data_IF_503093441715
#
_entry.id   IF_503093441715
#
_cell.length_a   1.000
_cell.length_b   1.000
_cell.length_c   1.000
_cell.angle_alpha   90.00
_cell.angle_beta   90.00
_cell.angle_gamma   90.00
#
_symmetry.space_group_name_H-M   'P 1'
#
loop_
_entity.id
_entity.type
_entity.pdbx_description
1 polymer ?
#
# COMPACT_ATOMS: atom_id res chain seq x y z
N UNK A 1 -53.13 13.92 77.06
CA UNK A 1 -52.46 12.88 76.53
C UNK A 1 -53.13 13.02 74.82
N UNK A 2 -54.52 13.28 74.32
CA UNK A 2 -54.79 13.56 72.97
C UNK A 2 -54.37 14.23 72.43
N UNK A 3 -54.17 15.26 72.58
CA UNK A 3 -53.22 16.96 71.92
C UNK A 3 -51.88 16.22 71.81
N UNK A 4 -51.11 15.93 72.66
CA UNK A 4 -49.51 15.42 72.26
C UNK A 4 -49.28 14.22 70.99
N UNK A 5 -50.45 13.16 70.88
CA UNK A 5 -50.38 12.14 69.93
C UNK A 5 -50.62 13.35 68.72
N UNK A 6 -51.92 14.14 68.42
CA UNK A 6 -51.87 14.51 66.96
C UNK A 6 -50.95 15.38 66.57
N UNK A 7 -49.87 16.34 67.27
CA UNK A 7 -48.97 17.01 66.97
C UNK A 7 -48.02 16.81 66.44
N UNK A 8 -47.53 14.71 66.76
CA UNK A 8 -46.30 14.37 66.33
C UNK A 8 -46.65 13.63 65.18
N UNK A 9 -48.14 13.17 65.14
CA UNK A 9 -48.42 12.64 63.47
C UNK A 9 -48.52 13.87 62.10
N UNK A 10 -48.81 15.17 63.10
CA UNK A 10 -48.89 16.01 62.00
C UNK A 10 -47.07 16.79 61.26
N UNK A 11 -46.08 17.01 62.21
CA UNK A 11 -44.94 17.02 62.26
C UNK A 11 -44.25 15.66 61.37
N UNK A 12 -44.64 14.22 61.52
CA UNK A 12 -43.91 13.48 60.89
C UNK A 12 -44.74 13.35 59.39
N UNK A 13 -46.18 13.41 59.06
CA UNK A 13 -46.94 13.67 57.85
C UNK A 13 -46.18 15.21 56.84
N UNK A 14 -45.74 16.12 57.51
CA UNK A 14 -45.10 17.44 57.69
C UNK A 14 -43.57 17.39 57.09
N UNK A 15 -42.86 16.22 57.52
CA UNK A 15 -41.46 15.61 57.16
C UNK A 15 -41.01 14.20 55.99
N UNK A 16 -42.68 13.54 56.01
CA UNK A 16 -42.76 12.99 55.12
C UNK A 16 -42.53 13.54 53.29
N UNK A 17 -43.73 14.54 53.22
CA UNK A 17 -44.09 15.62 52.33
C UNK A 17 -42.90 16.52 51.82
N UNK A 18 -42.32 16.79 52.96
CA UNK A 18 -40.68 17.95 52.37
C UNK A 18 -39.62 16.70 51.51
N UNK A 19 -40.00 15.45 52.23
CA UNK A 19 -38.65 14.75 51.60
C UNK A 19 -39.35 14.23 50.44
N UNK A 20 -40.62 14.03 50.00
CA UNK A 20 -41.47 13.73 48.70
C UNK A 20 -41.52 15.54 47.54
N UNK A 21 -41.37 16.19 48.24
CA UNK A 21 -40.86 17.48 47.37
C UNK A 21 -39.59 18.60 47.16
N UNK A 22 -38.44 17.56 47.62
CA UNK A 22 -37.32 17.70 47.21
C UNK A 22 -37.19 17.24 45.96
N UNK A 23 -37.15 18.06 45.01
CA UNK A 23 -36.59 17.60 43.08
C UNK A 23 -35.42 16.88 43.50
N UNK A 24 -35.42 15.73 43.05
CA UNK A 24 -33.97 14.65 42.73
C UNK A 24 -33.42 15.53 41.50
N UNK A 25 -32.75 16.63 42.00
CA UNK A 25 -31.86 17.10 40.79
C UNK A 25 -30.35 16.62 41.96
N UNK A 26 -30.29 14.97 41.89
CA UNK A 26 -29.13 14.32 42.25
C UNK A 26 -28.78 14.40 40.44
N UNK A 27 -27.30 15.12 40.26
CA UNK A 27 -26.71 15.31 39.57
C UNK A 27 -27.58 14.60 38.25
N UNK A 28 -27.46 15.11 37.01
CA UNK A 28 -27.05 14.66 35.59
C UNK A 28 -25.66 14.89 35.90
N UNK A 29 -24.72 14.19 36.80
CA UNK A 29 -23.59 13.68 36.08
C UNK A 29 -23.91 13.92 34.19
N UNK A 30 -23.18 15.31 33.99
CA UNK A 30 -22.70 14.79 32.36
C UNK A 30 -21.90 13.84 32.53
N UNK A 31 -22.29 12.97 32.42
CA UNK A 31 -20.99 11.56 31.77
C UNK A 31 -20.68 12.82 30.72
N UNK A 32 -20.04 13.01 30.40
CA UNK A 32 -18.71 13.62 29.35
C UNK A 32 -18.44 11.92 29.00
N UNK A 33 -19.12 11.37 28.04
CA UNK A 33 -18.64 10.81 27.18
C UNK A 33 -17.70 10.83 26.66
N UNK A 34 -17.07 10.92 27.33
CA UNK A 34 -15.20 10.53 27.09
C UNK A 34 -16.02 9.44 25.34
N UNK A 35 -15.85 9.93 24.77
CA UNK A 35 -15.72 9.10 22.89
C UNK A 35 -14.35 8.75 23.59
N UNK A 36 -13.79 8.08 24.39
CA UNK A 36 -12.23 7.31 24.34
C UNK A 36 -13.23 6.53 22.84
N UNK A 37 -12.30 6.74 21.86
CA UNK A 37 -12.54 6.09 20.76
C UNK A 37 -11.69 4.76 21.45
N UNK A 38 -12.21 3.58 21.83
CA UNK A 38 -11.76 2.42 21.96
C UNK A 38 -10.55 2.46 20.54
N UNK A 39 -9.80 2.68 20.73
CA UNK A 39 -8.97 2.76 20.07
C UNK A 39 -8.72 0.97 20.23
N UNK A 40 -9.68 0.49 19.06
CA UNK A 40 -8.97 -1.19 18.76
C UNK A 40 -8.49 -1.61 18.65
N UNK A 41 -7.65 -2.51 20.60
CA UNK A 41 -6.24 -2.70 20.01
C UNK A 41 -6.74 -4.01 19.05
N UNK A 42 -6.01 -3.66 17.95
CA UNK A 42 -5.60 -4.26 16.80
C UNK A 42 -4.96 -5.38 16.85
N UNK A 43 -5.29 -7.03 17.92
CA UNK A 43 -4.37 -7.83 18.22
C UNK A 43 -4.13 -8.81 16.96
N UNK A 44 -5.24 -9.09 15.86
CA UNK A 44 -5.33 -9.90 15.34
C UNK A 44 -5.46 -9.42 13.68
N UNK A 45 -4.64 -8.89 13.61
CA UNK A 45 -4.47 -7.90 12.10
C UNK A 45 -4.32 -9.16 11.06
N UNK A 46 -4.37 -9.68 9.79
CA UNK A 46 -4.41 -10.21 8.56
C UNK A 46 -3.60 -9.28 7.05
N UNK A 47 -2.99 -9.93 7.14
CA UNK A 47 -2.86 -9.25 5.19
C UNK A 47 -2.68 -10.48 4.08
N UNK A 48 -3.28 -10.14 3.30
CA UNK A 48 -3.19 -11.40 2.31
C UNK A 48 -3.03 -10.11 0.77
N UNK A 49 -2.06 -10.75 0.08
CA UNK A 49 -1.24 -9.83 -0.64
C UNK A 49 -0.92 -11.19 -1.76
N UNK A 50 -1.56 -10.63 -3.31
CA UNK A 50 -1.31 -10.91 -4.45
C UNK A 50 -0.96 -10.58 -5.38
N UNK A 51 0.03 -10.68 -5.93
CA UNK A 51 0.58 -10.53 -7.56
C UNK A 51 -0.18 -11.94 -8.24
N UNK A 52 -0.94 -11.39 -9.23
CA UNK A 52 -1.61 -12.51 -10.14
C UNK A 52 -0.92 -12.89 -11.32
N UNK A 53 -0.44 -11.63 -11.93
CA UNK A 53 0.84 -11.79 -12.93
C UNK A 53 2.01 -12.43 -13.07
N UNK A 54 2.51 -13.41 -14.50
CA UNK A 54 3.37 -13.77 -14.47
C UNK A 54 4.22 -13.12 -15.77
N UNK A 55 5.72 -13.47 -16.17
CA UNK A 55 6.11 -12.96 -17.29
C UNK A 55 7.12 -11.06 -16.91
N UNK A 56 7.73 -11.31 -17.46
CA UNK A 56 9.16 -10.38 -17.10
C UNK A 56 7.99 -8.73 -17.35
N UNK A 57 7.43 -8.44 -18.80
CA UNK A 57 6.64 -6.89 -18.70
C UNK A 57 5.79 -6.72 -17.61
N UNK A 58 5.26 -8.07 -16.70
CA UNK A 58 4.57 -7.72 -15.40
C UNK A 58 5.12 -7.24 -14.30
N UNK A 59 6.60 -6.95 -14.28
CA UNK A 59 7.05 -6.88 -13.04
C UNK A 59 6.99 -6.01 -12.19
N UNK A 60 6.74 -4.92 -12.99
CA UNK A 60 5.36 -4.01 -11.94
C UNK A 60 4.70 -4.66 -10.98
N UNK A 61 3.64 -5.41 -11.42
CA UNK A 61 2.58 -6.35 -10.06
C UNK A 61 3.44 -6.95 -9.04
N UNK A 62 4.54 -7.69 -9.47
CA UNK A 62 5.58 -8.27 -7.77
C UNK A 62 5.85 -6.99 -7.40
N UNK A 63 6.38 -5.84 -8.26
CA UNK A 63 7.08 -5.13 -7.44
C UNK A 63 5.70 -4.47 -6.42
N UNK A 64 4.87 -3.83 -6.80
CA UNK A 64 3.28 -3.08 -6.16
C UNK A 64 2.94 -4.33 -5.32
N UNK A 65 3.07 -5.36 -5.23
CA UNK A 65 2.77 -6.69 -4.19
C UNK A 65 4.29 -6.95 -2.45
N UNK A 66 5.20 -6.75 -3.01
CA UNK A 66 6.27 -6.32 -2.41
C UNK A 66 6.56 -5.09 -1.67
N UNK A 67 5.99 -4.10 -2.18
CA UNK A 67 6.34 -3.05 -1.54
C UNK A 67 5.03 -2.70 -0.30
N UNK A 68 3.96 -3.33 -1.23
CA UNK A 68 2.47 -3.39 0.64
C UNK A 68 3.07 -4.75 0.95
N UNK A 69 3.30 -5.75 1.09
CA UNK A 69 3.89 -6.41 1.94
C UNK A 69 5.54 -5.66 2.89
N UNK A 70 6.11 -5.02 2.45
CA UNK A 70 7.34 -4.10 3.28
C UNK A 70 6.48 -3.50 4.17
N UNK A 71 5.80 -2.34 3.47
CA UNK A 71 4.45 -1.25 4.37
C UNK A 71 3.39 -1.61 5.73
N UNK A 72 3.40 -2.79 5.11
CA UNK A 72 2.15 -3.86 6.28
C UNK A 72 3.01 -4.07 7.65
N UNK A 73 4.37 -4.70 7.15
CA UNK A 73 5.45 -5.19 8.12
C UNK A 73 5.77 -4.10 9.10
N UNK A 74 6.71 -3.01 8.14
CA UNK A 74 7.32 -1.71 9.07
C UNK A 74 5.82 -1.21 9.60
N UNK A 75 4.36 -1.36 9.39
CA UNK A 75 3.45 -0.79 10.29
C UNK A 75 3.09 -1.75 11.40
N UNK A 76 3.49 -2.90 11.19
CA UNK A 76 3.45 -4.21 12.30
C UNK A 76 3.05 -5.10 12.41
N UNK A 77 2.09 -5.29 11.21
CA UNK A 77 1.74 -7.10 11.33
C UNK A 77 2.88 -7.97 10.57
N UNK A 78 2.88 -9.01 11.62
CA UNK A 78 4.37 -10.11 11.72
C UNK A 78 3.62 -10.62 10.30
N UNK A 79 5.01 -11.41 10.03
CA UNK A 79 5.35 -12.18 9.02
C UNK A 79 4.37 -13.71 8.64
N UNK A 80 4.18 -13.99 10.01
CA UNK A 80 3.22 -15.17 10.15
C UNK A 80 1.65 -14.62 10.13
N UNK A 81 1.41 -13.21 10.11
CA UNK A 81 -0.15 -13.29 9.64
C UNK A 81 -0.13 -12.42 8.22
N UNK A 82 1.33 -12.86 7.67
CA UNK A 82 0.75 -12.09 6.11
C UNK A 82 1.12 -13.52 5.47
N UNK A 83 -0.11 -13.46 4.18
CA UNK A 83 -0.33 -14.60 3.20
C UNK A 83 0.28 -13.87 2.45
N UNK A 84 1.67 -14.40 1.46
CA UNK A 84 2.02 -13.39 0.26
C UNK A 84 2.23 -14.49 -0.76
N UNK A 85 1.30 -14.08 -2.22
CA UNK A 85 1.33 -14.74 -3.49
C UNK A 85 2.02 -14.17 -4.05
N UNK A 86 2.90 -14.68 -4.82
CA UNK A 86 3.89 -14.55 -6.10
C UNK A 86 3.45 -15.46 -7.46
N UNK A 87 2.81 -14.84 -8.67
CA UNK A 87 2.79 -15.94 -9.52
C UNK A 87 3.42 -15.88 -10.23
N UNK A 88 5.29 -15.05 -9.96
CA UNK A 88 6.11 -15.13 -10.90
C UNK A 88 7.38 -14.68 -9.87
N UNK A 89 8.31 -15.35 -10.26
CA UNK A 89 9.51 -14.46 -9.56
C UNK A 89 10.56 -13.91 -9.95
N UNK A 90 10.14 -12.12 -10.45
CA UNK A 90 10.78 -11.11 -10.97
C UNK A 90 12.80 -11.30 -10.33
N UNK A 91 12.78 -11.65 -8.88
CA UNK A 91 14.38 -11.31 -8.84
C UNK A 91 14.77 -12.28 -9.58
N UNK A 92 14.69 -13.74 -9.74
CA UNK A 92 14.87 -14.69 -10.19
C UNK A 92 15.09 -14.86 -12.12
N UNK A 93 14.52 -13.87 -12.36
CA UNK A 93 14.15 -13.82 -13.78
C UNK A 93 15.72 -13.97 -14.61
N UNK A 94 15.57 -14.36 -15.68
CA UNK A 94 16.85 -14.07 -16.89
C UNK A 94 17.08 -12.85 -17.09
N UNK A 95 15.91 -12.27 -16.95
CA UNK A 95 16.33 -10.62 -18.02
C UNK A 95 16.34 -9.32 -16.91
N UNK A 96 16.54 -9.83 -15.52
CA UNK A 96 16.77 -9.00 -14.43
C UNK A 96 18.42 -8.69 -14.79
N UNK A 97 18.66 -7.42 -14.21
CA UNK A 97 20.22 -7.10 -14.35
C UNK A 97 20.38 -6.80 -13.21
N UNK A 98 19.58 -7.14 -12.00
CA UNK A 98 19.51 -7.34 -10.63
C UNK A 98 19.41 -8.45 -10.05
N UNK A 99 20.23 -9.57 -10.12
CA UNK A 99 19.52 -10.92 -9.10
C UNK A 99 19.46 -10.82 -7.92
N UNK A 100 18.22 -11.36 -8.03
CA UNK A 100 17.59 -11.63 -6.35
C UNK A 100 17.25 -10.11 -5.80
N UNK A 101 17.04 -8.86 -6.99
CA UNK A 101 16.70 -7.44 -6.26
C UNK A 101 15.47 -7.47 -7.46
N UNK A 102 14.50 -6.52 -6.44
CA UNK A 102 13.13 -6.11 -7.21
C UNK A 102 13.01 -4.60 -6.88
N UNK A 103 12.95 -3.87 -7.12
CA UNK A 103 12.39 -2.36 -7.26
C UNK A 103 11.62 -1.57 -8.00
N UNK A 104 11.11 -0.70 -7.43
CA UNK A 104 9.63 0.14 -7.29
C UNK A 104 9.95 1.39 -7.88
N UNK A 105 11.81 2.04 -7.62
CA UNK A 105 11.56 3.13 -7.69
C UNK A 105 13.22 3.48 -8.61
N UNK A 106 13.43 4.89 -8.68
CA UNK A 106 14.42 5.54 -9.77
C UNK A 106 16.09 5.16 -8.66
N UNK A 107 16.43 5.09 -9.25
CA UNK A 107 18.21 4.73 -8.90
C UNK A 107 18.04 3.30 -7.71
N UNK A 108 17.30 2.46 -7.72
CA UNK A 108 17.72 0.93 -7.31
C UNK A 108 17.73 1.10 -5.99
N UNK A 109 17.55 2.45 -5.10
CA UNK A 109 18.00 2.52 -3.67
C UNK A 109 17.12 1.81 -2.51
N UNK A 110 16.14 0.69 -2.69
CA UNK A 110 15.49 0.35 -1.74
C UNK A 110 15.44 -1.48 -2.69
N UNK A 111 15.59 -2.39 -2.53
CA UNK A 111 15.74 -3.83 -2.69
C UNK A 111 14.13 -4.32 -1.92
N UNK A 112 13.44 -4.42 -2.91
CA UNK A 112 11.96 -4.85 -2.20
C UNK A 112 11.96 -6.59 -2.00
N UNK A 113 12.77 -7.42 -2.65
CA UNK A 113 13.02 -8.70 -2.46
C UNK A 113 14.38 -9.04 -1.94
N UNK A 114 14.58 -8.61 -0.39
CA UNK A 114 15.66 -8.91 0.83
C UNK A 114 15.59 -10.02 1.11
N UNK A 115 16.64 -10.34 2.03
CA UNK A 115 16.44 -12.01 2.71
C UNK A 115 15.56 -12.15 3.85
N UNK A 116 14.46 -10.87 3.71
CA UNK A 116 13.64 -11.08 4.88
C UNK A 116 12.07 -11.18 4.47
N UNK A 117 11.81 -11.99 2.90
CA UNK A 117 10.78 -11.65 2.30
C UNK A 117 10.32 -13.30 2.02
N UNK A 118 8.83 -13.58 2.72
CA UNK A 118 8.43 -15.09 2.97
C UNK A 118 7.69 -14.80 1.77
N UNK A 119 7.57 -15.69 0.67
CA UNK A 119 6.75 -16.07 0.35
C UNK A 119 6.07 -17.59 0.30
N UNK A 120 4.57 -17.31 0.62
CA UNK A 120 4.17 -18.48 0.95
C UNK A 120 3.69 -19.66 -0.06
N UNK A 121 2.99 -19.01 -1.12
CA UNK A 121 2.26 -19.20 -2.87
C UNK A 121 3.31 -19.08 -3.65
N UNK A 122 3.91 -19.23 -4.66
CA UNK A 122 4.99 -18.90 -5.57
C UNK A 122 4.42 -19.44 -7.17
N UNK A 123 4.72 -19.22 -8.36
CA UNK A 123 4.62 -19.74 -9.41
C UNK A 123 3.05 -20.22 -9.73
N UNK A 124 3.47 -21.12 -10.03
CA UNK A 124 1.95 -21.99 -9.90
C UNK A 124 1.03 -22.28 -9.22
N UNK A 125 1.85 -21.66 -7.80
CA UNK A 125 0.93 -22.37 -6.78
C UNK A 125 -0.54 -21.02 -6.79
N UNK A 126 -0.15 -20.13 -7.65
CA UNK A 126 -0.97 -19.13 -7.33
C UNK A 126 -2.15 -18.82 -8.40
N UNK A 127 -3.60 -19.68 -7.80
CA UNK A 127 -4.70 -20.11 -8.89
C UNK A 127 -5.36 -19.70 -8.13
N UNK A 128 -7.10 -19.36 -9.04
CA UNK A 128 -8.09 -18.87 -8.37
C UNK A 128 -8.62 -19.63 -7.20
N UNK A 129 -8.19 -21.23 -7.46
CA UNK A 129 -8.52 -22.09 -6.61
C UNK A 129 -8.04 -21.80 -4.89
N UNK A 130 -6.49 -22.08 -5.12
CA UNK A 130 -5.63 -21.45 -3.80
C UNK A 130 -6.00 -20.69 -3.06
N UNK A 131 -6.20 -19.47 -4.04
CA UNK A 131 -6.44 -18.31 -3.53
C UNK A 131 -7.90 -18.01 -2.82
N UNK A 132 -8.91 -18.57 -3.58
CA UNK A 132 -10.57 -18.90 -2.81
C UNK A 132 -9.88 -19.91 -1.73
N UNK A 133 -9.62 -21.16 -1.66
CA UNK A 133 -8.81 -21.58 -0.31
C UNK A 133 -8.91 -21.18 0.97
N UNK A 134 -7.28 -20.20 0.38
CA UNK A 134 -7.23 -19.48 1.54
C UNK A 134 -7.95 -18.55 2.16
N UNK A 135 -9.00 -17.41 1.87
CA UNK A 135 -10.24 -16.52 1.67
C UNK A 135 -11.01 -17.72 2.92
N UNK A 136 -11.58 -18.92 2.01
CA UNK A 136 -12.15 -19.77 3.16
C UNK A 136 -12.24 -20.65 4.01
N UNK A 137 -10.62 -21.15 3.86
CA UNK A 137 -10.01 -22.03 4.91
C UNK A 137 -10.55 -23.56 4.56
N UNK A 138 -10.58 -23.39 3.50
CA UNK A 138 -10.63 -24.54 2.93
C UNK A 138 -9.39 -25.26 2.47
N UNK A 139 -8.56 -25.87 3.45
CA UNK A 139 -7.26 -25.97 3.08
C UNK A 139 -7.41 -27.54 3.20
N UNK A 140 -6.38 -28.72 2.26
CA UNK A 140 -6.03 -30.00 2.79
C UNK A 140 -5.46 -29.99 4.02
N UNK A 141 -5.42 -31.08 4.48
CA UNK A 141 -4.90 -31.29 5.98
C UNK A 141 -3.18 -31.07 5.70
N UNK A 142 -2.44 -31.40 4.78
CA UNK A 142 -0.78 -32.02 4.53
C UNK A 142 -0.59 -29.89 4.62
N UNK A 143 -1.30 -29.02 3.50
CA UNK A 143 -0.79 -27.78 3.73
C UNK A 143 -0.39 -27.36 4.82
N UNK A 144 0.98 -26.56 5.10
CA UNK A 144 1.46 -26.02 6.03
C UNK A 144 0.47 -25.20 6.88
N UNK A 145 0.54 -25.05 7.81
CA UNK A 145 0.38 -23.43 8.73
C UNK A 145 0.28 -22.24 8.38
N UNK A 146 1.74 -21.95 8.05
CA UNK A 146 2.30 -20.72 7.55
C UNK A 146 1.59 -20.22 6.22
N UNK A 147 0.98 -21.07 5.65
CA UNK A 147 0.11 -21.19 4.10
C UNK A 147 -1.35 -20.98 4.90
N UNK A 148 -1.63 -20.72 5.55
CA UNK A 148 -2.99 -20.83 5.63
C UNK A 148 -3.53 -19.37 6.84
N UNK A 149 -4.54 -18.64 6.22
CA UNK A 149 -5.40 -17.65 6.79
C UNK A 149 -5.98 -18.05 7.91
N UNK A 150 -5.29 -17.90 9.60
CA UNK A 150 -5.89 -18.66 10.44
C UNK A 150 -7.01 -17.43 10.94
N UNK A 151 -7.10 -16.52 10.48
CA UNK A 151 -7.84 -15.28 11.09
C UNK A 151 -9.40 -15.81 11.72
N UNK A 152 -10.10 -15.25 12.76
CA UNK A 152 -11.00 -15.60 13.08
C UNK A 152 -12.63 -14.36 13.01
N UNK A 153 -13.08 -14.11 14.47
CA UNK A 153 -14.06 -12.89 14.08
C UNK A 153 -13.71 -11.80 14.64
N UNK A 154 -12.50 -11.67 15.21
CA UNK A 154 -12.17 -10.32 15.74
C UNK A 154 -10.89 -9.41 14.86
N UNK A 155 -10.76 -10.45 13.69
CA UNK A 155 -10.01 -9.69 12.83
C UNK A 155 -10.29 -9.48 11.90
N UNK A 156 -9.37 -8.33 11.75
CA UNK A 156 -8.88 -7.37 10.63
C UNK A 156 -8.28 -7.82 9.47
N UNK A 157 -9.23 -7.68 8.25
CA UNK A 157 -8.14 -7.92 7.24
C UNK A 157 -7.80 -7.26 5.70
N UNK A 158 -6.48 -7.11 5.62
CA UNK A 158 -6.35 -6.27 4.06
C UNK A 158 -6.17 -7.26 3.46
N UNK A 159 -6.99 -7.26 2.33
CA UNK A 159 -6.93 -7.91 1.07
C UNK A 159 -6.71 -7.17 -0.28
N UNK A 160 -5.42 -7.05 -0.45
CA UNK A 160 -4.51 -6.63 -2.34
C UNK A 160 -4.80 -7.64 -3.07
N UNK A 161 -5.12 -7.01 -4.19
CA UNK A 161 -4.49 -8.09 -5.40
C UNK A 161 -3.86 -6.81 -6.51
N UNK A 162 -3.39 -7.33 -7.45
CA UNK A 162 -2.86 -6.81 -8.55
C UNK A 162 -2.42 -7.87 -9.56
N UNK A 163 -2.78 -7.25 -10.93
CA UNK A 163 -2.43 -8.18 -12.18
C UNK A 163 -3.64 -7.28 -13.40
N UNK A 164 -3.41 -8.08 -14.42
CA UNK A 164 -4.59 -7.95 -15.52
C UNK A 164 -6.13 -8.14 -15.02
N UNK A 165 -6.99 -6.69 -15.33
CA UNK A 165 -8.47 -7.43 -15.50
C UNK A 165 -8.83 -6.82 -16.47
N UNK A 166 -10.55 -7.05 -16.27
CA UNK A 166 -11.20 -6.50 -17.27
C UNK A 166 -12.73 -6.25 -16.47
N UNK A 167 -14.23 -6.19 -17.24
CA UNK A 167 -15.08 -5.87 -16.65
C UNK A 167 -15.46 -7.48 -15.79
N UNK A 168 -15.75 -6.86 -14.44
CA UNK A 168 -16.31 -8.42 -13.37
C UNK A 168 -15.08 -9.10 -13.44
N UNK A 169 -14.00 -9.08 -13.83
CA UNK A 169 -12.82 -10.35 -13.58
C UNK A 169 -11.20 -9.85 -13.11
N UNK A 170 -10.46 -10.35 -12.87
CA UNK A 170 -9.26 -10.29 -12.36
C UNK A 170 -8.48 -11.61 -12.82
N UNK A 171 -7.66 -11.66 -13.83
CA UNK A 171 -6.57 -12.57 -14.58
C UNK A 171 -5.51 -13.13 -13.19
N UNK A 172 -5.85 -14.09 -13.36
CA UNK A 172 -4.89 -15.46 -12.92
C UNK A 172 -3.73 -16.12 -13.66
N UNK A 173 -2.21 -15.50 -13.64
CA UNK A 173 -1.62 -16.31 -14.75
C UNK A 173 -1.83 -15.85 -16.06
N UNK A 174 -2.70 -15.14 -16.79
CA UNK A 174 -2.83 -15.42 -18.24
C UNK A 174 -3.67 -16.51 -18.28
N UNK A 175 -3.70 -17.61 -17.54
CA UNK A 175 -4.89 -18.62 -17.87
C UNK A 175 -5.97 -18.90 -17.00
N UNK A 176 -6.47 -17.97 -15.87
CA UNK A 176 -7.91 -17.92 -15.07
C UNK A 176 -8.50 -16.80 -14.99
N UNK A 177 -9.45 -16.74 -14.29
CA UNK A 177 -10.30 -15.65 -14.30
C UNK A 177 -10.82 -15.72 -13.07
N UNK A 178 -10.63 -14.76 -11.92
CA UNK A 178 -11.11 -14.57 -10.57
C UNK A 178 -12.61 -13.70 -11.26
N UNK A 179 -13.87 -14.26 -10.83
CA UNK A 179 -15.09 -13.25 -11.49
C UNK A 179 -15.47 -12.95 -10.48
N UNK A 180 -16.17 -11.51 -10.20
CA UNK A 180 -16.85 -10.50 -9.44
C UNK A 180 -17.61 -12.08 -8.31
N UNK A 181 -18.42 -12.91 -9.21
CA UNK A 181 -18.92 -13.82 -8.48
C UNK A 181 -18.79 -14.94 -7.21
N UNK A 182 -17.09 -14.88 -7.77
CA UNK A 182 -15.93 -15.77 -6.93
C UNK A 182 -16.13 -15.33 -6.02
N UNK A 183 -15.64 -14.01 -6.17
CA UNK A 183 -15.19 -13.05 -5.15
C UNK A 183 -15.94 -13.01 -3.90
N UNK A 184 -17.05 -12.47 -4.31
CA UNK A 184 -18.46 -12.41 -3.99
C UNK A 184 -18.80 -13.52 -2.77
N UNK A 185 -19.04 -14.94 -3.57
CA UNK A 185 -19.38 -16.37 -2.80
C UNK A 185 -18.20 -16.86 -1.47
N UNK A 186 -16.79 -16.09 -1.69
CA UNK A 186 -15.45 -16.42 -1.11
C UNK A 186 -15.90 -15.69 0.12
N UNK A 187 -16.35 -14.27 0.38
CA UNK A 187 -16.37 -13.66 1.10
C UNK A 187 -17.25 -13.45 2.08
N UNK A 188 -18.49 -14.01 1.48
CA UNK A 188 -19.80 -14.53 1.92
C UNK A 188 -19.93 -15.60 2.88
N UNK A 189 -18.66 -16.74 2.29
CA UNK A 189 -18.16 -17.99 3.45
C UNK A 189 -17.46 -17.20 4.41
N UNK A 190 -16.22 -16.33 3.91
CA UNK A 190 -15.94 -15.45 4.93
C UNK A 190 -16.41 -15.14 6.15
N UNK A 191 -17.98 -15.01 6.32
CA UNK A 191 -18.16 -14.03 6.88
C UNK A 191 -19.38 -14.63 8.09
N UNK A 192 -20.01 -15.93 7.06
CA UNK A 192 -20.64 -16.97 7.61
C UNK A 192 -19.54 -17.90 9.03
N UNK A 193 -18.62 -17.79 8.26
CA UNK A 193 -17.62 -19.19 9.33
C UNK A 193 -16.69 -17.96 9.99
N UNK A 194 -17.37 -16.64 10.37
CA UNK A 194 -16.88 -15.99 11.34
C UNK A 194 -15.20 -15.89 11.10
N UNK A 195 -14.45 -15.13 9.97
CA UNK A 195 -13.65 -15.29 9.89
C UNK A 195 -12.83 -14.01 9.63
N UNK A 196 -13.61 -12.89 9.76
CA UNK A 196 -13.40 -11.12 10.35
C UNK A 196 -14.52 -11.00 10.39
N UNK A 197 -13.86 -9.17 11.36
CA UNK A 197 -14.40 -8.56 11.49
C UNK A 197 -14.71 -7.54 10.82
N UNK A 198 -13.83 -7.02 10.30
CA UNK A 198 -13.87 -6.33 9.10
C UNK A 198 -12.65 -6.76 8.25
N UNK A 199 -13.43 -6.37 6.96
CA UNK A 199 -12.28 -6.54 5.42
C UNK A 199 -12.32 -5.75 4.75
N UNK A 200 -10.84 -5.23 4.54
CA UNK A 200 -10.41 -4.05 3.44
C UNK A 200 -10.29 -4.79 1.89
N UNK A 201 -10.97 -4.49 1.16
CA UNK A 201 -10.35 -4.91 -0.51
C UNK A 201 -10.04 -4.32 -1.14
N UNK A 202 -8.59 -4.28 -1.40
CA UNK A 202 -7.55 -2.80 -2.59
C UNK A 202 -7.53 -3.88 -3.85
N UNK A 203 -7.93 -3.65 -4.66
CA UNK A 203 -7.72 -3.98 -6.31
C UNK A 203 -6.98 -2.99 -7.24
N UNK A 204 -5.78 -3.43 -7.41
CA UNK A 204 -4.95 -2.66 -8.51
C UNK A 204 -4.96 -3.25 -9.99
N UNK A 205 -6.13 -2.76 -10.61
CA UNK A 205 -6.23 -3.46 -11.97
C UNK A 205 -6.97 -2.63 -12.82
N UNK A 206 -7.39 -3.20 -14.13
CA UNK A 206 -8.17 -1.97 -14.97
C UNK A 206 -9.85 -2.32 -14.76
N UNK A 207 -10.54 -1.49 -14.49
CA UNK A 207 -12.18 -1.80 -14.57
C UNK A 207 -12.49 -2.24 -12.92
N UNK A 208 -10.94 -1.86 -12.31
CA UNK A 208 -11.46 -2.88 -10.79
C UNK A 208 -12.37 -2.71 -9.83
N UNK A 209 -13.09 -1.63 -10.04
CA UNK A 209 -14.56 -0.99 -9.18
C UNK A 209 -15.48 -2.21 -9.89
N UNK A 210 -15.56 -3.09 -10.97
CA UNK A 210 -16.54 -3.59 -11.49
C UNK A 210 -16.62 -5.52 -10.82
N UNK A 211 -14.85 -5.32 -9.90
CA UNK A 211 -15.17 -6.96 -9.43
C UNK A 211 -15.84 -6.62 -7.69
N UNK A 212 -16.24 -5.63 -7.64
CA UNK A 212 -17.07 -5.47 -6.39
C UNK A 212 -18.53 -5.29 -6.31
N UNK A 213 -18.87 -5.59 -7.80
CA UNK A 213 -20.96 -5.75 -7.93
C UNK A 213 -21.29 -6.54 -7.04
N UNK A 214 -20.95 -7.84 -7.00
CA UNK A 214 -21.63 -8.78 -6.66
C UNK A 214 -21.58 -9.17 -4.86
N UNK A 215 -20.38 -8.20 -4.13
CA UNK A 215 -20.58 -7.95 -2.92
C UNK A 215 -21.82 -7.52 -2.48
N UNK A 216 -22.38 -8.41 -1.30
CA UNK A 216 -23.38 -8.46 -0.35
C UNK A 216 -22.90 -8.41 1.14
N UNK A 217 -21.68 -8.73 1.89
CA UNK A 217 -21.19 -8.94 3.10
C UNK A 217 -21.56 -7.87 4.15
N UNK A 218 -21.99 -7.63 5.40
CA UNK A 218 -21.37 -6.49 6.07
C UNK A 218 -19.64 -6.35 6.68
N UNK A 219 -19.68 -5.13 6.81
CA UNK A 219 -18.15 -5.41 7.29
C UNK A 219 -17.18 -5.17 6.35
N UNK A 220 -17.45 -5.09 4.64
CA UNK A 220 -16.70 -5.14 3.84
C UNK A 220 -16.41 -3.80 3.23
N UNK A 221 -15.15 -3.19 3.18
CA UNK A 221 -14.90 -1.96 2.26
C UNK A 221 -14.22 -2.60 1.55
N UNK A 222 -14.36 -1.69 0.22
CA UNK A 222 -13.98 -2.39 -0.97
C UNK A 222 -13.21 -0.76 -2.24
N UNK A 223 -11.70 -0.95 -2.34
CA UNK A 223 -11.64 0.30 -3.23
C UNK A 223 -10.52 -0.40 -4.35
N UNK A 224 -11.19 0.08 -5.66
CA UNK A 224 -10.00 0.01 -6.81
C UNK A 224 -10.14 1.18 -7.61
N UNK A 225 -8.46 0.56 -7.98
CA UNK A 225 -8.02 1.70 -9.11
C UNK A 225 -8.52 2.58 -9.85
N UNK A 226 -10.17 2.02 -10.58
CA UNK A 226 -10.59 2.43 -11.83
C UNK A 226 -11.88 1.90 -11.81
N UNK A 227 -12.51 3.08 -12.55
CA UNK A 227 -13.83 2.38 -12.58
C UNK A 227 -13.92 1.74 -14.11
N UNK A 228 -15.20 1.43 -14.06
CA UNK A 228 -15.52 0.50 -15.74
C UNK A 228 -15.25 1.33 -16.34
N UNK A 229 -15.01 0.71 -17.29
CA UNK A 229 -14.52 1.31 -18.82
C UNK A 229 -12.84 2.10 -18.56
N UNK A 230 -12.43 2.06 -17.64
CA UNK A 230 -11.34 2.56 -17.09
C UNK A 230 -9.96 1.76 -16.90
N UNK A 231 -8.61 1.71 -17.76
CA UNK A 231 -7.53 1.43 -17.33
C UNK A 231 -7.07 2.04 -15.79
N UNK A 232 -5.83 0.87 -15.25
CA UNK A 232 -5.20 1.18 -14.37
C UNK A 232 -3.73 1.66 -15.25
N UNK A 233 -2.86 2.22 -14.69
CA UNK A 233 -1.93 2.63 -15.62
C UNK A 233 -0.20 2.60 -14.58
N UNK A 234 0.41 2.10 -15.63
CA UNK A 234 1.95 1.98 -14.71
C UNK A 234 2.30 3.20 -15.01
N UNK A 235 3.60 3.37 -13.86
CA UNK A 235 4.14 4.25 -13.82
C UNK A 235 6.31 4.22 -13.67
N UNK A 236 6.86 5.22 -13.69
CA UNK A 236 8.11 4.75 -13.30
C UNK A 236 8.52 3.58 -14.86
N UNK A 237 8.73 3.60 -15.73
CA UNK A 237 9.92 3.16 -16.26
C UNK A 237 10.91 2.89 -16.62
N UNK A 238 11.60 2.27 -15.94
CA UNK A 238 13.11 1.94 -15.50
C UNK A 238 13.84 1.29 -16.74
N UNK A 239 14.93 2.27 -17.07
CA UNK A 239 15.46 1.97 -18.44
C UNK A 239 16.48 1.00 -17.87
N UNK A 240 17.26 0.97 -16.94
CA UNK A 240 17.90 -0.66 -16.84
C UNK A 240 17.13 -2.07 -16.52
N UNK A 241 15.77 -1.64 -16.04
CA UNK A 241 14.86 -3.23 -15.82
C UNK A 241 14.37 -3.41 -17.02
N UNK A 242 14.49 -2.22 -18.09
CA UNK A 242 13.31 -2.11 -19.48
C UNK A 242 11.62 -2.00 -19.51
N UNK A 243 11.40 -2.32 -18.54
CA UNK A 243 10.15 -2.20 -17.94
C UNK A 243 9.05 -1.46 -16.91
N UNK A 244 8.06 -1.14 -16.89
CA UNK A 244 7.39 0.08 -16.13
C UNK A 244 7.39 -1.04 -14.65
N UNK A 245 8.28 -0.03 -13.54
CA UNK A 245 8.49 -0.85 -11.99
C UNK A 245 7.23 -0.78 -11.03
N UNK A 246 6.39 -0.11 -11.30
CA UNK A 246 5.10 0.38 -10.26
C UNK A 246 3.89 0.29 -11.24
N UNK A 247 2.59 0.54 -10.61
CA UNK A 247 1.40 0.96 -10.96
C UNK A 247 1.22 2.42 -10.43
N UNK A 248 0.64 3.71 -11.05
CA UNK A 248 0.35 4.75 -10.78
C UNK A 248 -0.38 4.88 -9.23
N UNK A 249 -1.60 3.76 -8.83
CA UNK A 249 -2.44 3.59 -7.82
C UNK A 249 -1.71 3.45 -7.00
N UNK A 250 -0.75 1.59 -6.37
CA UNK A 250 0.18 1.68 -5.63
C UNK A 250 0.91 2.71 -5.81
N UNK A 251 2.00 3.37 -6.33
CA UNK A 251 2.41 4.17 -6.16
C UNK A 251 2.29 5.37 -5.17
N UNK A 252 0.92 5.99 -5.41
CA UNK A 252 0.19 6.89 -4.66
C UNK A 252 0.18 6.50 -3.27
N UNK A 253 -0.22 5.16 -2.98
CA UNK A 253 -0.91 4.50 -1.81
C UNK A 253 0.60 4.91 -0.91
N UNK A 254 1.78 3.97 -1.66
CA UNK A 254 2.82 4.22 -0.94
C UNK A 254 3.44 5.66 -0.60
N UNK A 255 3.32 6.73 -1.50
CA UNK A 255 3.61 7.88 -0.93
C UNK A 255 2.73 8.61 -0.15
N UNK A 256 1.73 8.22 0.26
CA UNK A 256 0.62 7.90 1.54
C UNK A 256 1.69 7.83 2.63
N UNK A 257 2.01 6.18 2.94
CA UNK A 257 2.56 5.79 3.77
C UNK A 257 3.67 5.89 4.34
N UNK A 258 4.55 6.40 3.48
CA UNK A 258 5.77 6.66 3.17
C UNK A 258 5.89 8.10 4.79
N UNK A 259 4.81 9.05 4.69
CA UNK A 259 4.58 9.55 5.75
C UNK A 259 4.27 9.37 6.94
N UNK A 260 3.86 7.72 7.40
CA UNK A 260 3.34 7.97 8.14
C UNK A 260 4.20 6.66 9.04
N UNK A 261 4.03 6.86 10.35
CA UNK A 261 4.78 5.52 11.27
C UNK A 261 3.62 4.99 12.25
N UNK A 262 3.85 4.05 13.05
CA UNK A 262 3.15 3.18 13.08
C UNK A 262 1.74 3.35 14.02
N UNK A 263 2.47 4.92 14.62
CA UNK A 263 1.64 5.36 15.94
C UNK A 263 1.22 6.30 15.36
N UNK A 264 1.08 6.63 13.93
CA UNK A 264 -0.05 7.66 13.92
C UNK A 264 -1.33 7.99 13.22
N UNK A 265 -2.08 8.82 13.92
CA UNK A 265 -3.46 8.59 13.92
C UNK A 265 -3.92 8.73 12.33
N UNK A 266 -3.37 8.26 10.98
CA UNK A 266 -4.39 8.58 10.14
C UNK A 266 -5.60 8.16 9.76
N UNK A 267 -6.68 8.71 9.35
CA UNK A 267 -7.96 7.93 9.18
C UNK A 267 -8.04 7.45 7.34
N UNK A 268 -8.59 6.63 7.48
CA UNK A 268 -9.03 5.70 5.80
C UNK A 268 -9.49 6.65 5.12
N UNK A 269 -9.99 7.61 5.32
CA UNK A 269 -10.57 9.00 4.83
C UNK A 269 -9.47 9.77 3.78
N UNK A 270 -8.78 10.36 4.77
CA UNK A 270 -6.98 10.72 4.48
C UNK A 270 -6.86 9.71 3.54
N UNK A 271 -6.29 8.75 3.37
CA UNK A 271 -5.79 7.50 2.89
C UNK A 271 -6.24 7.98 1.04
N UNK A 272 -7.93 7.84 1.20
CA UNK A 272 -9.00 7.72 0.01
C UNK A 272 -8.89 9.13 -0.73
N UNK A 273 -8.69 10.36 0.61
CA UNK A 273 -8.80 11.68 -0.57
C UNK A 273 -7.40 11.88 -1.23
N UNK A 274 -6.55 10.91 -1.02
CA UNK A 274 -5.12 11.55 -1.63
C UNK A 274 -5.59 11.04 -2.73
N UNK A 275 -6.47 9.89 -3.34
CA UNK A 275 -6.37 9.53 -4.79
C UNK A 275 -6.63 10.27 -5.72
N UNK A 276 -5.79 11.16 -6.40
CA UNK A 276 -6.41 12.25 -7.13
C UNK A 276 -6.26 11.87 -8.75
N UNK A 277 -6.98 11.87 -9.37
CA UNK A 277 -7.96 11.30 -11.01
C UNK A 277 -6.72 11.73 -11.50
N UNK A 278 -6.48 12.94 -11.58
CA UNK A 278 -5.43 13.35 -12.64
C UNK A 278 -4.21 12.91 -12.66
N UNK A 279 -3.45 12.23 -11.23
CA UNK A 279 -2.23 11.75 -10.74
C UNK A 279 -2.63 10.55 -11.29
N UNK A 280 -3.69 9.78 -10.99
CA UNK A 280 -3.77 7.85 -11.27
C UNK A 280 -4.03 7.97 -13.01
N UNK A 281 -4.43 9.43 -13.64
CA UNK A 281 -5.20 8.73 -15.14
C UNK A 281 -6.76 7.68 -14.96
N UNK A 282 -7.24 7.93 -13.61
CA UNK A 282 -8.47 6.80 -13.81
C UNK A 282 -9.01 7.29 -12.30
N UNK A 283 -10.25 6.51 -12.26
CA UNK A 283 -11.13 7.21 -11.11
C UNK A 283 -10.75 6.54 -10.21
N UNK A 284 -10.04 6.46 -8.56
CA UNK A 284 -9.88 5.52 -7.49
C UNK A 284 -11.59 5.56 -7.18
N UNK A 285 -12.25 3.91 -7.19
CA UNK A 285 -13.38 3.98 -6.74
C UNK A 285 -13.42 3.33 -5.42
N UNK A 286 -14.18 3.40 -4.40
CA UNK A 286 -14.38 2.98 -3.17
C UNK A 286 -15.77 2.65 -2.93
N UNK A 287 -15.99 1.26 -2.47
CA UNK A 287 -17.68 1.08 -1.90
C UNK A 287 -17.78 1.16 -0.25
N UNK A 288 -18.14 1.49 0.04
CA UNK A 288 -18.63 1.88 1.66
C UNK A 288 -20.00 1.25 1.61
N UNK A 289 -21.14 1.08 1.35
CA UNK A 289 -22.35 0.97 1.68
C UNK A 289 -22.61 -0.16 2.16
N UNK A 290 -21.46 -1.47 2.53
CA UNK A 290 -21.61 -2.49 3.09
C UNK A 290 -20.37 -2.07 4.05
N UNK A 291 -20.12 -1.06 4.65
CA UNK A 291 -19.23 -0.71 5.52
C UNK A 291 -19.90 0.28 6.65
N UNK A 292 -19.86 0.02 7.64
CA UNK A 292 -21.05 0.71 8.88
C UNK A 292 -20.23 1.73 9.49
N UNK A 293 -18.74 1.75 9.47
CA UNK A 293 -18.01 2.97 10.26
C UNK A 293 -17.97 4.03 9.40
N UNK A 294 -17.75 4.87 10.02
CA UNK A 294 -17.19 6.36 9.32
C UNK A 294 -15.70 6.38 8.91
N UNK A 295 -15.27 6.85 7.64
CA UNK A 295 -14.06 6.38 7.41
C UNK A 295 -13.25 7.85 7.88
N UNK A 296 -13.32 9.14 8.48
CA UNK A 296 -13.07 9.62 9.29
C UNK A 296 -12.24 9.01 10.64
N UNK A 297 -13.25 8.26 11.03
CA UNK A 297 -13.07 7.77 12.56
C UNK A 297 -12.32 6.30 12.13
N UNK A 298 -11.84 5.40 11.34
CA UNK A 298 -11.02 4.68 11.26
C UNK A 298 -9.99 4.66 10.97
N UNK A 299 -8.92 4.08 11.43
CA UNK A 299 -7.33 4.60 11.62
C UNK A 299 -6.92 3.53 10.33
N UNK A 300 -6.35 4.06 9.54
CA UNK A 300 -5.45 3.26 8.16
C UNK A 300 -4.81 1.71 8.87
N UNK A 301 -4.06 2.01 10.43
CA UNK A 301 -3.77 0.86 10.98
C UNK A 301 -4.81 -0.44 11.40
N UNK A 302 -5.71 -0.14 11.27
CA UNK A 302 -6.96 -1.24 11.45
C UNK A 302 -6.38 -2.07 10.32
N UNK A 303 -6.38 -2.10 9.43
CA UNK A 303 -5.72 -2.40 8.08
C UNK A 303 -4.18 -3.02 7.70
N UNK A 304 -3.85 -2.19 7.85
CA UNK A 304 -2.34 -1.80 7.31
C UNK A 304 -1.30 -2.29 8.50
N UNK A 305 -1.82 -2.36 9.86
CA UNK A 305 -0.66 -1.84 11.23
C UNK A 305 -1.04 -3.07 11.72
N UNK A 306 -0.27 -2.94 12.96
CA UNK A 306 -0.69 -4.03 14.16
C UNK A 306 0.22 -3.06 15.60
N UNK A 307 -0.43 -3.22 16.74
CA UNK A 307 0.07 -2.42 17.91
C UNK A 307 1.36 -3.36 18.44
N UNK A 308 1.70 -4.74 17.26
CA UNK A 308 2.99 -5.21 17.52
C UNK A 308 4.24 -4.31 17.20
N UNK A 309 5.55 -4.23 18.20
CA UNK A 309 6.26 -3.42 17.75
C UNK A 309 7.14 -4.49 16.48
N UNK A 310 7.68 -4.07 15.05
CA UNK A 310 8.78 -4.49 14.34
C UNK A 310 9.78 -4.08 14.32
N UNK A 311 10.41 -4.68 13.84
CA UNK A 311 11.89 -3.95 13.01
C UNK A 311 11.64 -3.15 12.12
N UNK A 312 12.19 -1.70 12.32
CA UNK A 312 11.59 -0.90 11.06
C UNK A 312 12.91 -1.18 10.10
N UNK A 313 12.08 -1.39 9.16
CA UNK A 313 13.22 -1.52 7.62
C UNK A 313 12.87 0.08 7.10
N UNK A 314 14.05 0.70 6.77
CA UNK A 314 14.21 2.04 6.13
C UNK A 314 13.50 1.83 4.59
N UNK A 315 12.79 2.80 4.34
CA UNK A 315 11.70 3.10 3.29
C UNK A 315 12.89 4.15 2.30
N UNK A 316 12.09 3.53 0.93
CA UNK A 316 13.77 4.03 0.03
C UNK A 316 13.23 5.66 -0.21
N UNK A 317 12.36 6.31 0.56
CA UNK A 317 11.90 7.76 0.20
C UNK A 317 12.15 8.57 1.69
N UNK A 318 12.44 7.96 2.23
CA UNK A 318 12.92 8.57 3.82
C UNK A 318 14.73 8.72 3.38
N UNK A 319 14.76 8.06 3.00
CA UNK A 319 16.60 8.18 2.31
C UNK A 319 17.15 9.15 2.24
N UNK A 320 16.16 9.41 1.32
CA UNK A 320 16.23 11.37 -0.05
C UNK A 320 16.35 12.33 1.16
N UNK A 321 15.55 12.04 2.46
CA UNK A 321 15.86 13.08 3.08
C UNK A 321 16.63 13.02 4.05
N UNK A 322 17.11 12.20 4.55
CA UNK A 322 18.10 12.16 5.55
C UNK A 322 19.48 12.72 4.85
N UNK A 323 19.67 12.68 3.23
CA UNK A 323 21.31 13.18 3.31
C UNK A 323 20.99 14.65 3.23
N UNK A 324 20.18 15.65 3.28
CA UNK A 324 20.14 16.89 3.51
C UNK A 324 20.38 17.37 4.69
N UNK A 325 20.12 16.52 5.81
CA UNK A 325 20.01 16.82 7.23
C UNK A 325 21.04 16.60 8.09
N UNK A 326 22.42 15.65 7.52
CA UNK A 326 23.32 15.56 8.20
C UNK A 326 24.43 16.09 8.69
N UNK A 327 24.80 17.08 8.12
CA UNK A 327 25.86 18.28 8.18
C UNK A 327 26.05 18.60 9.37
N UNK A 328 25.37 17.66 10.78
CA UNK A 328 25.98 18.15 11.85
C UNK A 328 26.94 17.34 12.03
N UNK A 329 28.22 18.51 12.32
CA UNK A 329 29.09 18.05 13.58
C UNK A 329 29.35 17.31 13.68
N UNK A 330 29.90 16.16 13.67
CA UNK A 330 30.11 15.32 14.60
C UNK A 330 31.69 15.30 14.99
N UNK A 331 31.96 15.88 16.46
CA UNK A 331 32.68 16.34 17.08
C UNK A 331 33.24 15.34 17.99
N UNK A 332 33.72 14.07 17.45
CA UNK A 332 35.15 13.27 18.10
C UNK A 332 35.60 14.05 19.51
N UNK A 333 35.88 13.43 20.03
CA UNK A 333 36.47 13.64 21.77
C UNK A 333 38.11 13.04 21.43
N UNK A 334 39.09 14.44 21.65
CA UNK A 334 40.03 14.41 20.54
C UNK A 334 40.57 13.05 21.58
N UNK A 335 41.52 11.92 21.49
CA UNK A 335 42.27 10.96 21.75
C UNK A 335 43.33 11.58 21.43
N UNK A 336 44.81 11.46 22.05
CA UNK A 336 45.75 11.41 22.14
C UNK A 336 46.85 10.48 22.00
N UNK A 337 46.19 9.57 21.67
CA UNK A 337 46.66 7.92 21.34
C UNK A 337 47.40 7.78 20.23
N UNK A 338 46.72 8.53 18.91
CA UNK A 338 46.86 7.87 17.58
C UNK A 338 48.04 8.70 16.89
N UNK A 339 49.19 7.79 16.30
CA UNK A 339 50.28 7.84 15.84
C UNK A 339 49.47 8.58 14.49
N UNK A 340 50.58 9.58 14.08
CA UNK A 340 50.15 10.65 13.22
C UNK A 340 50.86 10.48 11.17
N UNK A 341 51.18 8.82 11.61
CA UNK A 341 50.96 8.04 10.45
C UNK A 341 49.73 7.31 9.72
N UNK A 342 48.60 6.88 10.28
CA UNK A 342 47.18 6.58 10.58
C UNK A 342 46.50 7.06 9.98
N UNK A 343 46.80 9.20 10.28
CA UNK A 343 45.76 10.14 9.79
C UNK A 343 45.87 10.41 8.67
N UNK A 344 47.64 10.32 7.90
CA UNK A 344 47.35 10.44 6.39
C UNK A 344 46.69 9.44 5.13
N UNK A 345 46.80 8.06 6.03
CA UNK A 345 46.23 6.75 4.54
C UNK A 345 44.53 7.48 4.74
N UNK A 346 44.38 7.64 5.95
CA UNK A 346 42.54 7.96 5.78
C UNK A 346 42.27 9.56 5.01
N UNK A 347 43.09 10.24 5.24
CA UNK A 347 43.31 11.09 4.25
C UNK A 347 43.38 11.36 3.19
N UNK A 348 44.24 10.04 2.21
CA UNK A 348 44.07 10.15 0.66
C UNK A 348 43.29 9.10 0.54
N UNK A 349 42.35 8.42 1.44
CA UNK A 349 41.55 7.57 0.46
C UNK A 349 39.81 8.55 0.62
N UNK A 350 40.20 9.40 1.32
CA UNK A 350 38.59 10.28 0.62
C UNK A 350 39.02 11.66 -0.63
N UNK A 351 40.30 11.62 -0.70
CA UNK A 351 40.49 12.09 -1.74
C UNK A 351 40.23 11.35 -3.00
N UNK A 352 40.47 10.30 -3.35
CA UNK A 352 40.37 9.40 -4.71
C UNK A 352 38.83 9.28 -4.89
N UNK A 353 38.05 9.32 -3.89
CA UNK A 353 37.03 9.17 -4.14
C UNK A 353 36.10 10.07 -4.58
N UNK A 354 36.39 11.46 -4.37
CA UNK A 354 36.48 12.73 -4.64
C UNK A 354 36.59 13.04 -6.44
N UNK A 355 37.59 12.72 -6.82
CA UNK A 355 37.99 13.04 -8.16
C UNK A 355 37.93 12.03 -9.70
N UNK A 356 37.54 11.14 -8.89
CA UNK A 356 36.34 9.97 -10.11
C UNK A 356 35.02 10.50 -10.45
N UNK A 357 34.05 11.31 -9.61
CA UNK A 357 33.30 12.11 -9.95
C UNK A 357 33.26 13.55 -10.37
N UNK A 358 34.42 14.38 -10.97
CA UNK A 358 34.43 15.07 -11.66
C UNK A 358 35.05 14.92 -13.03
N UNK A 359 35.01 13.73 -13.67
CA UNK A 359 35.40 13.34 -14.87
C UNK A 359 34.66 12.70 -15.84
N UNK A 360 33.24 12.80 -15.29
CA UNK A 360 32.24 12.28 -16.33
C UNK A 360 31.03 13.31 -16.99
N UNK A 361 31.55 14.56 -16.39
CA UNK A 361 30.31 15.72 -17.19
C UNK A 361 30.72 15.98 -18.23
N UNK A 362 31.76 15.74 -19.13
CA UNK A 362 31.93 16.01 -20.39
C UNK A 362 31.90 15.88 -21.58
N UNK A 363 31.06 15.18 -21.81
CA UNK A 363 30.91 14.16 -23.02
C UNK A 363 29.45 14.02 -23.30
N UNK A 364 28.44 14.80 -22.76
CA UNK A 364 27.06 14.93 -23.55
C UNK A 364 27.40 15.53 -25.47
N UNK A 365 27.44 14.66 -25.63
CA UNK A 365 27.70 14.88 -27.24
C UNK A 365 26.44 15.40 -27.38
N UNK A 366 26.63 16.12 -28.98
CA UNK A 366 25.34 16.99 -29.67
C UNK A 366 24.03 16.47 -29.85
N UNK A 367 24.18 14.99 -29.78
CA UNK A 367 23.20 13.94 -29.74
C UNK A 367 22.42 13.47 -28.68
N UNK A 368 22.75 13.72 -27.59
CA UNK A 368 22.22 13.80 -26.14
C UNK A 368 21.99 14.97 -25.83
N UNK A 369 22.06 16.39 -26.22
CA UNK A 369 21.50 17.50 -26.26
C UNK A 369 19.85 17.37 -26.69
N UNK A 370 20.24 16.63 -28.32
CA UNK A 370 19.03 17.05 -28.91
C UNK A 370 17.89 16.02 -29.15
N UNK A 371 18.68 14.28 -28.28
CA UNK A 371 17.45 13.60 -27.72
C UNK A 371 16.70 14.16 -26.43
N UNK A 372 17.52 15.13 -25.74
CA UNK A 372 16.91 15.71 -24.27
C UNK A 372 15.71 16.46 -24.62
N UNK A 373 16.53 17.51 -25.73
CA UNK A 373 15.31 18.86 -26.58
C UNK A 373 14.08 17.74 -26.83
N UNK A 374 14.25 16.83 -27.78
CA UNK A 374 13.20 15.83 -28.51
C UNK A 374 12.32 14.96 -27.14
N UNK A 375 12.35 15.01 -26.45
CA UNK A 375 12.30 14.42 -25.19
C UNK A 375 10.95 15.39 -24.34
N UNK A 376 11.69 16.69 -23.56
CA UNK A 376 11.30 17.37 -23.21
C UNK A 376 10.13 17.95 -24.48
N UNK A 377 10.11 18.07 -25.39
CA UNK A 377 8.94 18.46 -26.88
C UNK A 377 7.87 17.55 -26.80
N UNK A 378 7.99 16.04 -26.52
CA UNK A 378 7.11 14.98 -26.86
C UNK A 378 6.69 14.90 -25.34
N UNK A 379 6.75 15.07 -24.21
CA UNK A 379 5.74 15.11 -22.98
C UNK A 379 5.04 16.26 -22.95
N UNK A 380 5.15 17.24 -23.63
CA UNK A 380 4.30 18.43 -24.03
C UNK A 380 3.26 18.38 -24.51
N UNK A 381 2.98 17.62 -25.72
CA UNK A 381 1.96 16.55 -26.67
C UNK A 381 0.91 16.75 -25.38
N UNK A 382 0.02 17.20 -25.51
CA UNK A 382 -1.48 16.79 -24.79
C UNK A 382 -2.75 16.16 -26.05
N UNK A 383 -2.03 15.75 -26.75
CA UNK A 383 -3.14 15.50 -27.94
C UNK A 383 -2.69 14.92 -28.63
N UNK A 384 -3.23 13.58 -28.79
CA UNK A 384 -3.09 12.63 -29.62
C UNK A 384 -2.71 12.87 -31.24
N UNK A 385 -3.87 14.04 -31.83
CA UNK A 385 -3.80 14.09 -33.26
C UNK A 385 -2.75 15.09 -33.36
N UNK A 386 -1.89 15.67 -32.75
CA UNK A 386 -0.47 16.19 -32.65
C UNK A 386 0.39 15.38 -33.14
N UNK A 387 0.15 14.04 -31.74
CA UNK A 387 1.23 13.56 -32.21
C UNK A 387 1.58 12.20 -33.24
N UNK A 388 0.22 12.14 -33.98
CA UNK A 388 0.38 11.72 -35.18
C UNK A 388 0.95 12.95 -36.15
N UNK A 389 0.85 13.73 -36.04
CA UNK A 389 1.50 14.63 -37.65
C UNK A 389 2.45 14.88 -37.22
N UNK A 390 3.30 14.95 -36.28
CA UNK A 390 4.66 15.23 -35.87
C UNK A 390 5.23 13.98 -35.90
N UNK A 391 4.87 12.72 -35.64
CA UNK A 391 5.07 11.24 -36.05
C UNK A 391 5.40 11.14 -37.56
N UNK A 392 4.43 11.58 -38.46
CA UNK A 392 4.44 11.37 -39.76
C UNK A 392 5.31 13.08 -40.37
N UNK A 393 5.53 13.40 -39.93
CA UNK A 393 6.34 14.77 -40.36
C UNK A 393 8.09 14.62 -40.18
N UNK A 394 8.32 13.48 -39.05
CA UNK A 394 9.81 12.57 -39.20
C UNK A 394 9.91 11.76 -39.56
N UNK A 395 8.64 10.82 -39.96
CA UNK A 395 8.67 9.78 -40.89
C UNK A 395 9.07 9.95 -42.00
N UNK A 396 8.47 10.88 -42.76
CA UNK A 396 8.17 11.08 -44.25
C UNK A 396 9.55 11.41 -45.01
N UNK A 397 10.86 12.14 -43.96
CA UNK A 397 12.06 12.77 -44.77
C UNK A 397 12.30 11.59 -44.61
N UNK A 398 12.37 10.60 -43.64
CA UNK A 398 13.53 9.32 -43.67
C UNK A 398 13.19 8.07 -44.54
N UNK A 399 12.06 8.42 -44.65
CA UNK A 399 11.55 6.98 -46.02
C UNK A 399 11.87 7.52 -47.25
N UNK A 400 11.91 8.84 -47.44
CA UNK A 400 12.19 9.54 -48.62
C UNK A 400 13.91 9.71 -48.60
N UNK A 401 14.89 9.68 -47.48
CA UNK A 401 15.88 9.47 -48.10
C UNK A 401 16.94 8.44 -49.08
N UNK A 402 16.14 7.17 -48.75
CA UNK A 402 16.95 6.18 -49.65
C UNK A 402 16.32 6.57 -50.95
N UNK A 403 15.56 6.84 -51.14
CA UNK A 403 15.45 7.43 -52.48
C UNK A 403 15.72 8.59 -53.16
N UNK A 404 16.05 9.45 -52.55
CA UNK A 404 17.12 11.01 -53.25
C UNK A 404 18.61 10.59 -52.97
N UNK A 405 19.40 9.20 -52.18
CA UNK A 405 20.38 8.71 -52.27
C UNK A 405 20.94 7.84 -53.57
N UNK A 406 19.77 7.25 -54.49
CA UNK A 406 19.91 6.23 -55.45
C UNK A 406 19.14 6.89 -56.80
N UNK A 407 19.92 8.41 -56.72
CA UNK A 407 19.66 8.95 -57.96
C UNK A 407 21.14 9.52 -58.57
#
# INVERSE_FOLDING_TARGET
>A
MRTFFNSMAAAAVAVAAFLLLVPSTVGKSMAFASSSSETTMHTNNWAVLVCTSRFWFNYRHMANTLSLYRTVKRLGIPDERIILMLADDMACNARNKYPAQVFNNENHRLNLYGDNVEVDYRGYEVTVENFLRVLTGRHENAVPRSKRLLSDEGSHILLYMTGHGGDEFLKFQDSEELQSPDLADAVKQMKEKHRFKELLIMVDTCQAATLFNQLQSPGVLAIGSSMKGENSYSHHLDSDVGVSVVDRFTFYTLAFFERLNMYDNASLSSLFTSYNPSLLMSTAYYRTDLYQQHLEEVAVTNFFGSVMETIHTDSAYKALSRTSSSRAEIKMPFDPSVNDNERRVLADSDRRDHISDLKNEDQEGAFGQLWKTINDRVDKIEDIDSFVQYGLLVMLPLLLLPTLLSW
#
